data_IF_981188827014
#
_entry.id   IF_981188827014
#
_cell.length_a   1.000
_cell.length_b   1.000
_cell.length_c   1.000
_cell.angle_alpha   90.00
_cell.angle_beta   90.00
_cell.angle_gamma   90.00
#
_symmetry.space_group_name_H-M   'P 1'
#
loop_
_entity.id
_entity.type
_entity.pdbx_description
1 polymer ?
#
# COMPACT_ATOMS: atom_id res chain seq x y z
N UNK A 1 -24.89 -57.18 26.23
CA UNK A 1 -25.60 -56.63 24.94
C UNK A 1 -25.60 -55.33 24.87
N UNK A 2 -24.61 -54.58 24.75
CA UNK A 2 -24.69 -53.32 24.61
C UNK A 2 -25.20 -52.74 23.78
N UNK A 3 -26.28 -51.57 23.58
CA UNK A 3 -26.70 -51.39 22.58
C UNK A 3 -26.18 -50.36 21.84
N UNK A 4 -26.71 -50.37 20.23
CA UNK A 4 -26.29 -50.56 18.84
C UNK A 4 -26.50 -48.71 18.88
N UNK A 5 -27.42 -48.30 19.78
CA UNK A 5 -28.37 -47.37 19.66
C UNK A 5 -27.39 -46.11 20.35
N UNK A 6 -26.62 -46.51 21.32
CA UNK A 6 -25.45 -45.79 21.82
C UNK A 6 -24.52 -45.17 21.03
N UNK A 7 -23.80 -45.91 20.12
CA UNK A 7 -22.73 -45.73 19.03
C UNK A 7 -23.37 -44.98 17.93
N UNK A 8 -24.40 -45.60 17.38
CA UNK A 8 -25.05 -44.63 16.08
C UNK A 8 -25.60 -43.07 16.32
N UNK A 9 -25.78 -42.89 17.85
CA UNK A 9 -26.31 -41.80 18.62
C UNK A 9 -25.02 -40.66 18.29
N UNK A 10 -23.58 -41.37 18.61
CA UNK A 10 -22.43 -40.71 19.50
C UNK A 10 -22.04 -40.23 17.65
N UNK A 11 -21.93 -41.38 17.09
CA UNK A 11 -21.70 -41.03 15.86
C UNK A 11 -22.33 -39.82 14.96
N UNK A 12 -23.33 -39.69 14.83
CA UNK A 12 -24.28 -38.78 14.30
C UNK A 12 -23.94 -37.43 15.00
N UNK A 13 -23.63 -37.27 16.29
CA UNK A 13 -22.99 -36.17 16.36
C UNK A 13 -21.86 -35.33 16.31
N UNK A 14 -20.74 -36.73 15.86
CA UNK A 14 -19.33 -36.18 15.48
C UNK A 14 -19.54 -36.03 13.95
N UNK A 15 -20.49 -36.52 12.88
CA UNK A 15 -20.96 -35.78 11.93
C UNK A 15 -21.37 -34.86 11.88
N UNK A 16 -22.17 -34.50 12.27
CA UNK A 16 -23.14 -33.56 12.39
C UNK A 16 -21.97 -31.60 12.78
N UNK A 17 -21.59 -32.09 13.70
CA UNK A 17 -20.12 -31.40 14.33
C UNK A 17 -19.25 -31.09 13.52
N UNK A 18 -18.79 -32.09 12.49
CA UNK A 18 -18.04 -32.06 11.12
C UNK A 18 -18.18 -31.02 9.95
N UNK A 19 -19.39 -31.31 9.78
CA UNK A 19 -20.38 -30.40 8.65
C UNK A 19 -20.32 -29.22 9.14
N UNK A 20 -20.69 -28.86 10.33
CA UNK A 20 -20.85 -27.72 10.43
C UNK A 20 -19.26 -26.64 10.69
N UNK A 21 -18.68 -27.29 11.36
CA UNK A 21 -16.85 -27.14 10.97
C UNK A 21 -16.50 -26.74 9.78
N UNK A 22 -16.90 -27.61 8.77
CA UNK A 22 -16.63 -27.61 7.15
C UNK A 22 -17.49 -26.11 6.96
N UNK A 23 -18.56 -26.30 7.18
CA UNK A 23 -19.36 -25.14 6.84
C UNK A 23 -19.55 -23.60 7.02
N UNK A 24 -17.98 -23.80 7.96
CA UNK A 24 -17.44 -22.75 8.73
C UNK A 24 -16.20 -22.31 8.19
N UNK A 25 -15.61 -23.34 7.61
CA UNK A 25 -14.47 -22.79 6.99
C UNK A 25 -14.91 -22.22 5.26
N UNK A 26 -15.88 -23.03 5.10
CA UNK A 26 -16.09 -22.40 3.79
C UNK A 26 -16.95 -20.91 3.72
N UNK A 27 -17.46 -20.35 4.57
CA UNK A 27 -17.98 -18.83 4.82
C UNK A 27 -16.74 -18.24 4.93
N UNK A 28 -15.81 -18.77 5.34
CA UNK A 28 -14.41 -17.71 5.29
C UNK A 28 -13.68 -17.83 3.82
N UNK A 29 -14.30 -17.32 3.27
CA UNK A 29 -13.98 -16.75 1.52
C UNK A 29 -13.22 -15.17 1.81
N UNK A 30 -12.21 -15.22 2.63
CA UNK A 30 -11.10 -14.14 2.48
C UNK A 30 -10.87 -13.92 1.25
N UNK A 31 -11.73 -13.29 0.46
CA UNK A 31 -10.80 -12.58 -0.92
C UNK A 31 -10.30 -11.38 -0.46
N UNK A 32 -8.93 -11.64 -0.31
CA UNK A 32 -8.03 -10.10 -0.17
C UNK A 32 -8.03 -10.08 -1.80
N UNK A 33 -8.59 -9.39 -2.76
CA UNK A 33 -8.78 -8.87 -3.72
C UNK A 33 -8.15 -7.45 -3.74
N UNK A 34 -6.60 -7.79 -3.72
CA UNK A 34 -5.78 -6.11 -3.51
C UNK A 34 -6.34 -6.13 -5.35
N UNK A 35 -7.05 -4.96 -5.82
CA UNK A 35 -6.94 -3.89 -6.75
C UNK A 35 -5.91 -3.42 -7.10
N UNK A 36 -5.54 -3.64 -8.50
CA UNK A 36 -4.09 -2.86 -8.54
C UNK A 36 -5.13 -1.61 -9.96
N UNK A 37 -4.93 -0.53 -9.88
CA UNK A 37 -5.15 0.34 -10.48
C UNK A 37 -4.09 1.17 -11.27
N UNK A 38 -4.19 1.40 -12.76
CA UNK A 38 -3.04 2.03 -13.55
C UNK A 38 -3.77 3.23 -14.23
N UNK A 39 -3.18 4.18 -13.90
CA UNK A 39 -3.34 5.54 -15.16
C UNK A 39 -2.45 6.16 -15.60
N UNK A 40 -2.52 6.41 -16.94
CA UNK A 40 -1.57 7.07 -17.48
C UNK A 40 -2.86 8.49 -18.12
N UNK A 41 -1.89 9.48 -18.55
CA UNK A 41 -1.91 10.56 -19.48
C UNK A 41 -1.05 11.38 -18.94
N UNK A 42 -1.36 12.92 -19.61
CA UNK A 42 -1.05 14.01 -19.27
C UNK A 42 -0.58 14.46 -17.78
N UNK A 43 -1.62 14.93 -17.21
CA UNK A 43 -2.18 15.49 -15.63
C UNK A 43 -2.39 13.98 -14.93
N UNK A 44 -2.30 13.72 -14.26
CA UNK A 44 -2.99 12.40 -12.95
C UNK A 44 -3.49 13.04 -11.60
N UNK A 45 -4.77 13.27 -11.64
CA UNK A 45 -5.10 13.96 -9.90
C UNK A 45 -5.77 13.11 -9.44
N UNK A 46 -5.67 12.92 -8.64
CA UNK A 46 -6.20 12.00 -7.42
C UNK A 46 -6.66 13.28 -6.07
N UNK A 47 -8.13 12.91 -6.05
CA UNK A 47 -8.41 14.50 -5.39
C UNK A 47 -8.67 13.42 -3.64
N UNK A 48 -8.95 14.21 -2.92
CA UNK A 48 -8.62 13.90 -1.66
C UNK A 48 -9.77 13.23 -1.15
N UNK A 49 -11.15 13.28 -1.33
CA UNK A 49 -12.21 12.13 -1.14
C UNK A 49 -11.97 11.10 -1.68
N UNK A 50 -10.65 10.57 -2.82
CA UNK A 50 -10.88 9.60 -3.33
C UNK A 50 -9.77 8.40 -2.77
N UNK A 51 -10.00 7.12 -2.42
CA UNK A 51 -9.62 6.33 -2.04
C UNK A 51 -9.04 5.01 -2.89
N UNK A 52 -7.72 4.93 -3.10
CA UNK A 52 -7.37 3.64 -4.34
C UNK A 52 -7.45 2.73 -3.33
N UNK A 53 -8.14 1.22 -3.67
CA UNK A 53 -7.71 0.07 -2.94
C UNK A 53 -6.93 -0.89 -3.29
N UNK A 54 -5.71 -0.85 -3.08
CA UNK A 54 -4.94 -1.32 -3.17
C UNK A 54 -3.40 -0.95 -4.27
N UNK A 55 -2.95 -1.65 -4.87
CA UNK A 55 -1.98 -0.69 -5.77
C UNK A 55 -1.74 0.52 -6.62
N UNK A 56 -1.56 1.51 -6.79
CA UNK A 56 -1.59 2.16 -7.75
C UNK A 56 -0.55 2.69 -8.63
N UNK A 57 -0.61 2.75 -9.78
CA UNK A 57 0.88 2.72 -10.79
C UNK A 57 0.10 3.71 -11.77
N UNK A 58 1.19 5.10 -11.84
CA UNK A 58 0.91 6.22 -12.83
C UNK A 58 2.30 6.22 -13.90
N UNK A 59 1.96 6.95 -14.76
CA UNK A 59 2.39 7.41 -16.23
C UNK A 59 2.25 8.39 -16.52
N UNK A 60 2.75 9.00 -16.47
CA UNK A 60 2.68 10.41 -17.22
C UNK A 60 3.89 12.06 -16.60
N UNK A 61 3.04 12.90 -16.94
CA UNK A 61 3.80 14.05 -17.17
C UNK A 61 4.06 14.61 -15.81
N UNK A 62 2.87 14.78 -15.37
CA UNK A 62 2.34 15.40 -13.43
C UNK A 62 1.33 14.43 -13.16
N UNK A 63 1.81 13.77 -11.89
CA UNK A 63 0.93 13.17 -10.70
C UNK A 63 0.92 14.06 -9.68
N UNK A 64 -0.52 14.54 -9.23
CA UNK A 64 -0.56 14.87 -8.21
C UNK A 64 -1.94 13.90 -7.45
N UNK A 65 -0.68 13.05 -6.27
CA UNK A 65 -2.08 12.57 -5.34
C UNK A 65 -2.45 13.24 -3.59
N UNK A 66 -3.55 13.60 -3.71
CA UNK A 66 -4.23 13.86 -2.70
C UNK A 66 -5.08 13.22 -2.05
N UNK A 67 -5.43 11.70 -2.61
CA UNK A 67 -6.63 10.83 -2.05
C UNK A 67 -5.41 9.66 -1.38
N UNK A 68 -5.84 9.37 -0.88
CA UNK A 68 -5.34 7.91 -0.10
C UNK A 68 -4.64 7.02 -1.16
N UNK A 69 -4.08 5.89 -0.48
CA UNK A 69 -3.39 4.54 -1.82
C UNK A 69 -3.90 3.57 -0.18
N UNK A 70 -3.70 2.67 -0.39
CA UNK A 70 -4.17 1.50 0.66
C UNK A 70 -3.32 0.69 0.36
N UNK A 71 -2.71 0.04 -1.18
CA UNK A 71 -1.37 -0.08 -1.12
C UNK A 71 -0.55 0.12 -1.61
N UNK A 72 0.92 -0.34 -2.14
CA UNK A 72 1.66 0.50 -3.06
C UNK A 72 1.47 1.63 -3.54
N UNK A 73 2.49 2.74 -3.89
CA UNK A 73 2.26 3.59 -4.80
C UNK A 73 3.23 3.80 -6.00
N UNK A 74 3.37 3.57 -7.15
CA UNK A 74 4.65 3.52 -8.04
C UNK A 74 4.28 4.61 -9.36
N UNK A 75 5.07 5.84 -9.55
CA UNK A 75 4.72 6.67 -10.62
C UNK A 75 5.98 6.82 -11.11
N UNK A 76 5.82 7.00 -12.54
CA UNK A 76 6.83 7.47 -13.68
C UNK A 76 6.12 8.95 -14.04
N UNK A 77 6.84 10.16 -13.97
CA UNK A 77 6.52 11.07 -14.33
C UNK A 77 7.41 12.37 -13.73
N UNK A 78 7.53 13.43 -14.83
CA UNK A 78 8.61 14.40 -14.90
C UNK A 78 8.28 14.96 -13.17
N UNK A 79 6.92 15.49 -13.06
CA UNK A 79 6.79 15.58 -11.52
C UNK A 79 6.11 15.34 -11.03
N UNK A 80 5.94 14.75 -9.89
CA UNK A 80 5.34 14.21 -8.33
C UNK A 80 4.92 14.85 -7.00
N UNK A 81 3.47 14.77 -6.71
CA UNK A 81 3.55 15.84 -5.71
C UNK A 81 2.30 14.34 -4.85
N UNK A 82 2.65 14.17 -3.94
CA UNK A 82 2.09 13.11 -2.74
C UNK A 82 1.22 13.94 -1.62
N UNK A 83 0.30 14.29 -1.22
CA UNK A 83 -0.44 14.95 -0.54
C UNK A 83 -1.24 14.38 0.53
N UNK A 84 -1.50 12.72 -0.22
CA UNK A 84 -2.50 12.14 0.71
C UNK A 84 -1.49 10.91 0.91
N UNK A 85 -2.17 9.93 1.83
CA UNK A 85 -1.30 8.71 3.04
C UNK A 85 -1.17 7.61 1.44
N UNK A 86 -0.27 7.12 1.63
CA UNK A 86 0.00 5.54 1.21
C UNK A 86 0.24 5.37 2.40
N UNK A 87 -0.51 3.61 2.75
CA UNK A 87 -0.08 2.58 3.87
C UNK A 87 0.99 1.85 3.69
N UNK A 88 1.40 1.60 2.49
CA UNK A 88 2.65 0.46 2.04
C UNK A 88 4.03 1.39 1.51
N UNK A 89 4.94 1.21 0.21
CA UNK A 89 5.93 1.12 -0.53
C UNK A 89 5.65 2.21 -1.76
N UNK A 90 6.45 3.36 -1.56
CA UNK A 90 6.22 4.26 -2.44
C UNK A 90 7.54 4.36 -3.67
N UNK A 91 7.44 3.38 -4.84
CA UNK A 91 8.55 4.04 -5.40
C UNK A 91 8.62 5.10 -6.62
N UNK A 92 9.26 6.21 -7.02
CA UNK A 92 8.86 6.70 -7.81
C UNK A 92 10.34 7.40 -8.88
N UNK A 93 10.05 7.33 -9.97
CA UNK A 93 10.93 7.97 -11.16
C UNK A 93 10.65 9.53 -11.81
N UNK A 94 11.21 10.16 -11.25
CA UNK A 94 10.43 11.51 -12.06
C UNK A 94 11.79 12.55 -11.96
N UNK A 95 11.31 13.97 -12.37
CA UNK A 95 12.07 15.44 -12.01
C UNK A 95 12.11 15.79 -11.08
N UNK A 96 10.89 16.17 -10.50
CA UNK A 96 11.15 16.50 -9.00
C UNK A 96 9.84 15.87 -8.17
N UNK A 97 10.34 15.93 -6.99
CA UNK A 97 9.56 15.00 -6.39
C UNK A 97 8.77 15.87 -4.79
N UNK A 98 7.60 15.71 -4.59
CA UNK A 98 7.59 16.51 -3.24
C UNK A 98 6.65 15.46 -2.55
N UNK A 99 7.16 14.97 -1.23
CA UNK A 99 6.04 14.06 -0.24
C UNK A 99 5.60 15.19 0.97
N UNK A 100 4.28 15.51 0.97
CA UNK A 100 3.46 15.86 2.04
C UNK A 100 2.84 15.19 2.90
N UNK A 101 2.75 13.88 2.94
CA UNK A 101 2.21 12.95 3.39
C UNK A 101 2.73 11.52 4.13
N UNK A 102 1.98 11.15 5.24
CA UNK A 102 2.53 9.54 5.51
C UNK A 102 2.61 8.80 4.92
N UNK A 103 3.92 8.66 4.55
CA UNK A 103 4.39 6.70 4.13
C UNK A 103 4.55 5.80 4.98
N UNK A 104 3.72 4.78 5.62
CA UNK A 104 3.79 3.60 6.15
C UNK A 104 4.84 2.33 6.08
N UNK A 105 5.31 2.73 4.77
CA UNK A 105 6.88 1.31 4.36
C UNK A 105 8.24 2.24 3.64
N UNK A 106 8.51 2.14 2.49
CA UNK A 106 9.73 1.93 2.31
C UNK A 106 9.42 3.66 1.10
N UNK A 107 10.59 4.09 1.16
CA UNK A 107 10.44 5.20 0.20
C UNK A 107 11.65 5.49 -0.74
N UNK A 108 11.32 4.84 -2.01
CA UNK A 108 12.35 4.78 -3.25
C UNK A 108 12.19 5.73 -4.19
N UNK A 109 13.25 6.74 -4.51
CA UNK A 109 13.27 7.71 -5.60
C UNK A 109 13.91 8.12 -6.45
N UNK A 110 13.88 7.64 -7.64
CA UNK A 110 14.99 8.37 -8.64
C UNK A 110 14.41 9.57 -9.07
N UNK A 111 15.21 11.08 -8.90
CA UNK A 111 14.95 11.77 -9.10
C UNK A 111 15.72 13.47 -9.22
N UNK A 112 15.79 14.63 -10.18
CA UNK A 112 16.70 15.58 -9.57
C UNK A 112 16.63 16.40 -8.49
N UNK A 113 15.08 16.11 -8.02
CA UNK A 113 15.21 17.27 -6.85
C UNK A 113 13.75 16.20 -5.83
N UNK A 114 14.31 16.19 -4.51
CA UNK A 114 13.29 15.45 -3.86
C UNK A 114 12.64 16.21 -2.30
N UNK A 115 12.15 16.35 -2.07
CA UNK A 115 11.53 16.88 -0.59
C UNK A 115 10.96 16.37 -0.22
N UNK A 116 10.94 15.73 0.94
CA UNK A 116 10.63 15.21 2.40
C UNK A 116 9.72 15.75 3.03
N UNK A 117 8.28 15.97 3.18
CA UNK A 117 8.08 16.90 4.45
C UNK A 117 7.17 16.35 5.62
N UNK A 118 7.11 15.19 5.89
CA UNK A 118 6.40 14.45 6.79
C UNK A 118 6.66 13.01 7.12
N UNK A 119 6.21 12.14 7.92
CA UNK A 119 6.74 10.64 8.28
C UNK A 119 6.86 9.99 7.04
N UNK A 120 7.68 9.58 7.23
CA UNK A 120 8.10 8.16 6.56
C UNK A 120 8.49 7.04 7.76
N UNK A 121 7.28 5.96 7.77
CA UNK A 121 7.57 4.49 8.73
C UNK A 121 8.90 3.73 8.51
N UNK A 122 9.68 3.68 7.37
CA UNK A 122 10.61 2.96 6.77
C UNK A 122 12.22 3.73 6.63
N UNK A 123 12.41 3.12 5.33
CA UNK A 123 13.49 3.93 5.29
C UNK A 123 13.34 4.41 3.59
N UNK A 124 14.37 5.29 3.82
CA UNK A 124 14.44 6.25 2.43
C UNK A 124 15.82 6.03 1.63
N UNK A 125 15.40 5.56 0.20
CA UNK A 125 16.66 5.82 -0.65
C UNK A 125 16.36 6.46 -1.69
N UNK A 126 17.20 7.45 -1.68
CA UNK A 126 17.09 8.26 -2.79
C UNK A 126 18.50 8.65 -3.83
N UNK A 127 17.77 8.88 -5.31
CA UNK A 127 19.61 8.88 -6.10
C UNK A 127 18.90 9.41 -7.06
N UNK A 128 19.52 10.88 -7.01
CA UNK A 128 18.90 12.12 -7.28
C UNK A 128 20.23 13.13 -7.24
N UNK A 129 19.79 14.48 -7.39
CA UNK A 129 20.62 15.66 -7.70
C UNK A 129 20.75 16.66 -5.64
N UNK A 130 19.34 16.30 -5.54
CA UNK A 130 18.91 17.48 -4.49
C UNK A 130 18.40 16.45 -3.50
N UNK A 131 18.25 16.09 -1.89
CA UNK A 131 17.57 15.62 -1.36
C UNK A 131 17.02 16.80 -0.24
N UNK A 132 15.88 16.87 0.13
CA UNK A 132 15.99 18.57 1.06
C UNK A 132 14.18 17.50 1.84
N UNK A 133 15.21 16.89 3.26
CA UNK A 133 14.00 16.78 4.20
C UNK A 133 13.64 17.52 5.33
N UNK A 134 12.85 17.98 5.23
CA UNK A 134 12.35 18.98 6.16
C UNK A 134 12.04 19.34 7.87
N UNK A 135 12.26 20.12 8.65
CA UNK A 135 12.17 19.80 10.21
C UNK A 135 10.60 19.11 10.58
N UNK A 136 9.96 19.54 9.76
CA UNK A 136 8.11 18.41 10.14
C UNK A 136 8.75 16.69 9.72
N UNK A 137 9.49 16.28 8.58
CA UNK A 137 9.45 15.23 8.32
C UNK A 137 9.93 14.25 9.49
N UNK A 138 9.43 13.33 10.18
CA UNK A 138 10.49 12.02 10.87
C UNK A 138 10.86 10.63 9.90
N UNK A 139 11.77 10.04 10.56
CA UNK A 139 11.91 8.71 9.28
C UNK A 139 12.59 8.00 10.04
N UNK A 140 11.36 6.92 9.94
CA UNK A 140 11.75 5.55 11.14
C UNK A 140 12.50 4.94 10.81
N UNK A 141 13.65 4.16 9.55
CA UNK A 141 14.46 3.65 9.24
C UNK A 141 15.76 4.92 8.56
N UNK A 142 16.80 4.36 8.09
CA UNK A 142 17.48 4.31 7.45
C UNK A 142 17.47 5.14 6.40
N UNK A 143 18.85 6.57 6.52
CA UNK A 143 18.50 7.70 5.09
C UNK A 143 19.17 6.89 4.32
N UNK A 144 19.77 6.35 3.32
CA UNK A 144 20.31 6.67 1.69
C UNK A 144 20.42 7.41 1.04
N UNK A 145 21.29 8.30 0.49
CA UNK A 145 21.03 9.00 -0.59
C UNK A 145 22.75 9.21 -1.18
N UNK A 146 22.09 9.02 -2.74
CA UNK A 146 23.49 9.55 -3.39
C UNK A 146 23.00 10.67 -4.70
N UNK A 147 24.08 11.59 -4.21
CA UNK A 147 24.04 12.50 -5.28
C UNK A 147 24.52 13.50 -5.25
N UNK A 148 24.75 15.10 -6.68
CA UNK A 148 25.62 15.76 -6.17
C UNK A 148 25.20 16.68 -7.49
#
# INVERSE_FOLDING_TARGET
MISNNKFTFFMKRTIIALLILMAVFILNNYQANASTIVRSGKIISINEQQIIDGDFYTLGNSVILSGKVTGDFLSLAGNVTINGEVENDVFIIGGAVAIHAPIHGDVRIVAGDVTIADKVDGNIAVLGGRLTILSTASVGGDVLFYGG
#
